data_IF_089341773308
#
_entry.id   IF_089341773308
#
_cell.length_a   1.000
_cell.length_b   1.000
_cell.length_c   1.000
_cell.angle_alpha   90.00
_cell.angle_beta   90.00
_cell.angle_gamma   90.00
#
_symmetry.space_group_name_H-M   'P 1'
#
loop_
_entity.id
_entity.type
_entity.pdbx_description
1 polymer ?
#
# COMPACT_ATOMS: atom_id res chain seq x y z
N UNK A 1 -45.90 -32.38 22.88
CA UNK A 1 -46.34 -30.44 22.81
C UNK A 1 -45.04 -30.68 23.50
N UNK A 2 -44.10 -31.08 23.82
CA UNK A 2 -42.49 -30.28 24.94
C UNK A 2 -41.43 -30.13 23.83
N UNK A 3 -41.72 -30.77 22.59
CA UNK A 3 -40.24 -31.23 21.42
C UNK A 3 -40.40 -29.58 20.77
N UNK A 4 -41.67 -29.53 20.26
CA UNK A 4 -42.21 -28.41 19.49
C UNK A 4 -42.22 -26.98 20.29
N UNK A 5 -42.33 -26.61 21.58
CA UNK A 5 -41.79 -25.53 22.45
C UNK A 5 -40.32 -25.12 22.32
N UNK A 6 -39.15 -26.31 22.48
CA UNK A 6 -38.03 -26.55 22.47
C UNK A 6 -37.46 -25.95 20.98
N UNK A 7 -37.87 -26.22 20.09
CA UNK A 7 -37.46 -26.03 18.46
C UNK A 7 -38.10 -24.40 18.62
N UNK A 8 -39.36 -23.88 18.71
CA UNK A 8 -39.33 -22.67 18.50
C UNK A 8 -38.29 -21.66 19.45
N UNK A 9 -38.28 -22.11 20.46
CA UNK A 9 -37.14 -21.08 21.49
C UNK A 9 -36.18 -21.19 20.95
N UNK A 10 -35.46 -22.39 20.40
CA UNK A 10 -34.09 -22.57 19.24
C UNK A 10 -34.13 -21.59 18.30
N UNK A 11 -35.33 -21.50 17.34
CA UNK A 11 -35.61 -20.92 16.33
C UNK A 11 -35.18 -19.52 16.62
N UNK A 12 -36.01 -18.74 17.84
CA UNK A 12 -36.02 -17.44 18.03
C UNK A 12 -35.02 -17.15 18.87
N UNK A 13 -34.06 -18.13 19.03
CA UNK A 13 -32.77 -17.41 20.05
C UNK A 13 -31.68 -17.23 18.65
N UNK A 14 -31.75 -18.30 17.43
CA UNK A 14 -31.10 -17.91 16.05
C UNK A 14 -31.69 -16.98 15.68
N UNK A 15 -32.69 -16.31 15.43
CA UNK A 15 -32.92 -15.17 14.06
C UNK A 15 -32.80 -13.89 15.20
N UNK A 16 -32.96 -13.72 16.64
CA UNK A 16 -32.23 -13.10 17.32
C UNK A 16 -30.93 -12.28 17.46
N UNK A 17 -30.06 -13.59 17.45
CA UNK A 17 -28.71 -13.72 17.61
C UNK A 17 -27.70 -13.23 16.67
N UNK A 18 -28.48 -12.97 14.79
CA UNK A 18 -27.46 -12.89 13.93
C UNK A 18 -27.77 -11.55 13.86
N UNK A 19 -28.72 -10.59 14.30
CA UNK A 19 -28.96 -9.22 13.89
C UNK A 19 -28.09 -7.96 14.81
N UNK A 20 -26.84 -8.99 14.97
CA UNK A 20 -26.04 -7.96 16.30
C UNK A 20 -24.77 -7.45 15.66
N UNK A 21 -23.79 -7.79 14.33
CA UNK A 21 -22.70 -7.19 14.02
C UNK A 21 -22.46 -5.62 13.58
N UNK A 22 -23.68 -4.73 14.21
CA UNK A 22 -23.41 -3.24 13.79
C UNK A 22 -23.20 -2.65 15.49
N UNK A 23 -22.59 -3.02 15.91
CA UNK A 23 -22.77 -2.50 17.10
C UNK A 23 -21.17 -1.48 17.67
N UNK A 24 -21.27 -0.28 18.30
CA UNK A 24 -20.43 0.33 17.98
C UNK A 24 -19.41 0.25 19.23
N UNK A 25 -19.51 -1.04 20.01
CA UNK A 25 -18.72 -1.28 20.65
C UNK A 25 -17.35 -2.14 20.48
N UNK A 26 -17.93 -2.98 19.52
CA UNK A 26 -16.46 -3.49 18.69
C UNK A 26 -15.81 -2.81 18.19
N UNK A 27 -15.92 -1.27 17.08
CA UNK A 27 -15.80 -0.62 16.93
C UNK A 27 -14.46 0.22 18.06
N UNK A 28 -14.84 0.43 19.20
CA UNK A 28 -14.31 0.95 20.06
C UNK A 28 -13.21 -0.14 20.33
N UNK A 29 -13.09 -1.62 20.96
CA UNK A 29 -11.88 -2.74 20.74
C UNK A 29 -10.90 -2.73 19.66
N UNK A 30 -11.36 -2.37 18.72
CA UNK A 30 -9.87 -2.39 17.16
C UNK A 30 -10.22 -0.99 17.10
N UNK A 31 -9.45 -0.02 17.27
CA UNK A 31 -9.67 1.72 16.86
C UNK A 31 -9.09 1.65 15.33
N UNK A 32 -9.17 1.76 14.65
CA UNK A 32 -8.58 2.17 13.36
C UNK A 32 -7.49 2.19 13.09
N UNK A 33 -6.77 1.03 12.53
CA UNK A 33 -5.19 1.39 12.66
C UNK A 33 -4.65 2.70 11.94
N UNK A 34 -3.83 3.55 12.25
CA UNK A 34 -3.21 4.84 11.72
C UNK A 34 -2.01 4.28 11.13
N UNK A 35 -0.89 5.57 9.73
CA UNK A 35 -0.16 5.65 8.96
C UNK A 35 0.36 6.16 9.51
N UNK A 36 1.81 6.31 9.44
CA UNK A 36 2.93 7.71 9.37
C UNK A 36 2.70 8.31 8.29
N UNK A 37 3.19 9.05 7.99
CA UNK A 37 3.53 10.09 6.68
C UNK A 37 4.40 9.15 5.97
N UNK A 38 4.55 9.57 4.57
CA UNK A 38 4.90 8.55 3.37
C UNK A 38 6.59 8.80 3.60
N UNK A 39 7.23 7.90 4.13
CA UNK A 39 8.34 7.80 4.46
C UNK A 39 9.65 7.69 3.17
N UNK A 40 8.97 7.73 1.77
CA UNK A 40 9.36 7.90 0.80
C UNK A 40 9.55 9.05 0.43
N UNK A 41 8.57 10.01 0.71
CA UNK A 41 9.27 11.41 0.98
C UNK A 41 9.63 11.70 1.33
N UNK A 42 10.75 11.30 2.59
CA UNK A 42 11.32 12.65 3.60
C UNK A 42 13.13 12.74 2.72
N UNK A 43 13.41 13.66 3.29
CA UNK A 43 14.69 14.52 3.32
C UNK A 43 15.66 13.60 3.15
N UNK A 44 16.29 13.24 1.92
CA UNK A 44 17.44 11.74 2.20
C UNK A 44 16.90 10.58 1.73
N UNK A 45 16.10 11.10 1.17
CA UNK A 45 15.54 9.39 0.68
C UNK A 45 16.06 9.20 -1.08
N UNK A 46 16.38 8.36 -1.42
CA UNK A 46 16.88 8.02 -2.41
C UNK A 46 16.30 6.77 -3.21
N UNK A 47 15.53 6.60 -4.80
CA UNK A 47 15.10 5.41 -5.34
C UNK A 47 15.90 5.26 -6.50
N UNK A 48 16.71 4.34 -6.68
CA UNK A 48 16.88 3.79 -8.77
C UNK A 48 16.16 4.36 -9.26
N UNK A 49 14.88 4.90 -9.17
CA UNK A 49 13.92 5.66 -10.15
C UNK A 49 13.42 6.92 -9.41
N UNK A 50 14.03 7.74 -8.85
CA UNK A 50 13.51 9.01 -8.40
C UNK A 50 11.93 9.45 -8.24
N UNK A 51 11.30 8.95 -9.54
CA UNK A 51 9.93 9.21 -10.29
C UNK A 51 8.75 7.80 -9.78
N UNK A 52 9.28 7.76 -9.00
CA UNK A 52 8.62 6.53 -8.10
C UNK A 52 8.60 7.34 -7.05
N UNK A 53 8.93 7.95 -6.34
CA UNK A 53 8.92 8.77 -4.88
C UNK A 53 8.71 9.84 -4.72
N UNK A 54 8.30 10.80 -6.10
CA UNK A 54 8.63 12.12 -5.47
C UNK A 54 7.26 12.55 -5.24
N UNK A 55 5.93 11.46 -4.89
CA UNK A 55 4.99 11.87 -4.07
C UNK A 55 3.70 12.51 -5.31
N UNK A 56 4.39 12.55 -6.98
CA UNK A 56 3.83 13.27 -7.96
C UNK A 56 3.20 11.89 -8.63
N UNK A 57 1.33 11.54 -8.47
CA UNK A 57 0.53 10.22 -8.93
C UNK A 57 0.62 10.61 -10.85
N UNK A 58 1.09 11.42 -11.43
CA UNK A 58 1.25 11.88 -13.00
C UNK A 58 2.61 11.31 -13.70
N UNK A 59 3.36 11.38 -12.41
CA UNK A 59 4.72 10.81 -13.03
C UNK A 59 5.05 9.59 -13.29
N UNK A 60 5.57 8.74 -13.73
CA UNK A 60 5.97 7.52 -14.17
C UNK A 60 7.18 7.02 -14.13
N UNK A 61 7.75 5.86 -13.15
CA UNK A 61 9.08 5.85 -13.58
C UNK A 61 9.15 4.19 -14.22
N UNK A 62 10.16 4.24 -14.40
CA UNK A 62 11.15 3.19 -15.40
C UNK A 62 11.85 2.49 -15.04
N UNK A 63 12.06 1.07 -14.58
CA UNK A 63 12.96 0.48 -13.93
C UNK A 63 13.30 -0.86 -14.46
N UNK A 64 14.13 -1.96 -14.92
CA UNK A 64 14.37 -3.31 -15.10
C UNK A 64 15.31 -3.59 -13.80
N UNK A 65 14.28 -5.01 -13.75
CA UNK A 65 14.61 -5.93 -12.60
C UNK A 65 14.69 -5.80 -11.72
N UNK A 66 15.29 -4.71 -11.24
CA UNK A 66 15.56 -4.08 -9.55
C UNK A 66 14.91 -2.75 -9.34
N UNK A 67 14.17 -2.47 -8.31
CA UNK A 67 14.04 -0.65 -7.69
C UNK A 67 14.62 -0.93 -6.20
N UNK A 68 15.82 -0.25 -5.71
CA UNK A 68 16.16 -0.21 -4.41
C UNK A 68 15.38 1.32 -3.91
N UNK A 69 14.94 1.17 -2.82
CA UNK A 69 14.67 2.86 -2.04
C UNK A 69 15.35 2.60 -1.10
N UNK A 70 16.26 3.98 -0.46
CA UNK A 70 16.91 3.86 1.00
C UNK A 70 16.73 5.26 1.51
N UNK A 71 15.90 4.86 2.42
CA UNK A 71 15.58 5.94 3.70
C UNK A 71 17.10 6.67 4.26
N UNK A 72 16.57 7.65 5.02
CA UNK A 72 18.58 8.49 5.35
C UNK A 72 18.42 7.74 6.96
N UNK A 73 17.38 7.23 7.55
CA UNK A 73 17.32 6.14 8.91
C UNK A 73 16.70 5.00 8.99
N UNK A 74 16.97 4.41 10.02
CA UNK A 74 16.22 3.15 9.63
C UNK A 74 14.52 3.13 10.21
N UNK A 75 13.91 2.82 9.49
CA UNK A 75 12.29 2.93 9.75
C UNK A 75 11.66 1.62 10.52
N UNK A 76 10.49 1.49 11.18
CA UNK A 76 9.65 0.28 11.41
C UNK A 76 8.19 0.47 10.02
N UNK A 77 8.60 -0.44 9.18
CA UNK A 77 7.87 -0.53 8.00
C UNK A 77 6.85 -1.01 8.66
N UNK A 78 5.11 -0.88 8.02
CA UNK A 78 4.42 -1.84 8.71
C UNK A 78 3.30 -1.73 7.13
N UNK A 79 3.81 -1.00 6.39
CA UNK A 79 2.54 -0.62 5.08
C UNK A 79 3.33 -0.42 3.86
N UNK A 80 3.47 -0.77 2.68
CA UNK A 80 4.02 -0.33 1.53
C UNK A 80 2.73 -0.36 0.56
N UNK A 81 2.92 0.50 0.00
CA UNK A 81 2.01 0.64 -1.27
C UNK A 81 3.07 0.85 -2.57
N UNK A 82 2.31 0.26 -3.50
CA UNK A 82 2.97 0.62 -4.96
C UNK A 82 1.75 1.08 -5.98
N UNK A 83 1.70 2.42 -6.62
CA UNK A 83 0.62 2.71 -7.13
C UNK A 83 1.04 2.68 -8.72
N UNK A 84 -0.16 2.46 -9.64
CA UNK A 84 -0.11 2.44 -10.82
C UNK A 84 0.99 2.02 -11.75
N UNK A 85 0.88 0.81 -11.37
CA UNK A 85 2.00 -0.48 -11.67
C UNK A 85 1.63 -1.78 -12.77
N UNK A 86 2.46 -1.81 -13.56
CA UNK A 86 1.89 -3.43 -14.42
C UNK A 86 3.03 -4.55 -13.76
N UNK A 87 3.31 -4.49 -12.34
CA UNK A 87 4.10 -5.30 -12.14
C UNK A 87 2.83 -6.45 -11.67
N UNK A 88 3.28 -7.61 -12.14
CA UNK A 88 2.60 -8.93 -11.96
C UNK A 88 3.08 -9.52 -10.46
N UNK A 89 4.65 -10.15 -10.81
CA UNK A 89 5.19 -10.80 -9.84
C UNK A 89 6.65 -9.71 -9.35
N UNK A 90 6.81 -9.44 -7.93
CA UNK A 90 7.51 -9.01 -6.98
C UNK A 90 8.19 -9.95 -5.88
N UNK A 91 9.36 -9.43 -5.67
CA UNK A 91 9.38 -10.26 -4.25
C UNK A 91 10.30 -9.03 -3.56
N UNK A 92 9.87 -8.09 -2.45
CA UNK A 92 10.45 -6.98 -1.47
C UNK A 92 10.77 -7.82 -0.29
N UNK A 93 12.28 -7.16 -0.43
CA UNK A 93 13.43 -7.64 0.40
C UNK A 93 13.68 -6.09 1.53
N UNK A 94 13.88 -6.53 2.42
CA UNK A 94 14.66 -5.48 3.34
C UNK A 94 15.84 -5.21 3.99
N UNK A 95 16.67 -4.73 3.29
CA UNK A 95 17.78 -4.23 3.95
C UNK A 95 18.89 -4.53 5.72
N UNK A 96 19.49 -5.07 5.76
CA UNK A 96 20.35 -5.40 7.30
C UNK A 96 21.03 -5.06 7.67
N UNK A 97 21.60 -3.74 7.14
CA UNK A 97 22.42 -2.89 7.33
C UNK A 97 23.95 -2.67 6.70
N UNK A 98 23.64 -3.78 5.97
CA UNK A 98 25.22 -4.14 5.16
C UNK A 98 24.74 -4.13 3.51
N UNK A 99 25.54 -3.46 2.30
CA UNK A 99 24.86 -3.06 1.15
C UNK A 99 24.47 -4.34 0.31
N UNK A 100 25.24 -5.40 0.67
CA UNK A 100 25.15 -6.94 0.21
C UNK A 100 24.04 -8.08 1.08
N UNK A 101 23.66 -7.75 2.10
CA UNK A 101 22.61 -8.33 2.85
C UNK A 101 21.10 -7.80 2.96
N UNK A 102 20.21 -8.68 2.33
CA UNK A 102 18.66 -8.71 2.25
C UNK A 102 18.07 -9.95 2.77
N UNK A 103 17.09 -9.45 3.26
CA UNK A 103 15.97 -10.69 3.75
C UNK A 103 14.77 -9.98 3.40
N UNK A 104 14.14 -11.37 2.56
CA UNK A 104 12.76 -11.49 1.81
C UNK A 104 11.96 -11.07 3.25
N UNK A 105 11.02 -10.11 2.56
CA UNK A 105 9.79 -9.79 3.63
C UNK A 105 8.41 -10.45 2.76
N UNK A 106 8.53 -10.13 1.45
CA UNK A 106 7.22 -10.58 0.65
C UNK A 106 7.59 -10.87 -0.81
N UNK A 107 6.57 -12.08 -1.13
CA UNK A 107 6.44 -12.68 -2.02
C UNK A 107 5.19 -12.11 -2.78
N UNK A 108 4.96 -11.56 -3.92
CA UNK A 108 3.94 -11.32 -4.61
C UNK A 108 3.77 -12.07 -5.84
N UNK A 109 2.42 -12.59 -6.59
CA UNK A 109 2.68 -13.19 -7.71
C UNK A 109 1.51 -13.13 -8.19
N UNK A 110 1.35 -13.31 -9.70
CA UNK A 110 0.03 -13.28 -10.64
C UNK A 110 -1.05 -12.14 -10.10
N UNK A 111 -0.25 -10.58 -9.65
CA UNK A 111 -0.77 -9.36 -9.38
C UNK A 111 -1.38 -9.27 -10.50
N UNK A 112 -3.06 -8.27 -11.02
CA UNK A 112 -3.65 -8.39 -12.23
C UNK A 112 -3.82 -6.72 -11.69
N UNK A 113 -3.88 -6.24 -10.63
CA UNK A 113 -4.31 -4.60 -10.10
C UNK A 113 -3.14 -3.75 -10.56
N UNK A 114 -3.72 -2.58 -10.67
CA UNK A 114 -2.32 -1.64 -10.81
C UNK A 114 -2.20 -1.27 -9.45
N UNK A 115 -2.60 -1.36 -8.50
CA UNK A 115 -2.30 -0.98 -7.35
C UNK A 115 -1.80 -2.38 -6.28
N UNK A 116 -0.93 -2.66 -5.75
CA UNK A 116 -0.24 -3.37 -5.26
C UNK A 116 0.22 -2.69 -3.37
N UNK A 117 -1.01 -3.37 -2.53
CA UNK A 117 -1.12 -3.00 -0.79
C UNK A 117 -0.54 -3.96 -0.18
N UNK A 118 0.17 -3.95 0.54
CA UNK A 118 0.65 -5.53 1.64
C UNK A 118 0.99 -4.51 2.95
N UNK A 119 0.94 -5.65 4.09
CA UNK A 119 1.51 -5.09 5.56
C UNK A 119 2.97 -6.05 5.01
N UNK A 120 3.67 -4.81 5.27
CA UNK A 120 5.16 -5.12 6.05
C UNK A 120 5.58 -5.14 7.62
N UNK A 121 6.17 -6.21 7.74
CA UNK A 121 6.93 -5.46 9.23
C UNK A 121 8.38 -6.57 9.31
N UNK A 122 9.18 -5.15 8.89
CA UNK A 122 10.85 -4.92 9.84
C UNK A 122 10.99 -3.75 9.59
N UNK A 123 12.36 -3.48 10.57
CA UNK A 123 13.10 -2.00 10.43
C UNK A 123 14.56 -2.18 9.50
N UNK A 124 14.12 -1.32 9.22
CA UNK A 124 15.36 -1.15 7.82
C UNK A 124 15.54 0.39 7.27
N UNK A 125 16.54 0.79 6.76
CA UNK A 125 16.97 1.56 5.78
C UNK A 125 16.65 1.66 4.54
N UNK A 126 16.81 0.07 4.18
CA UNK A 126 16.76 0.10 2.86
C UNK A 126 15.61 -1.21 1.96
N UNK A 127 14.70 -1.09 1.13
CA UNK A 127 14.05 -1.93 0.73
C UNK A 127 14.29 -2.20 -0.79
N UNK A 128 14.19 -3.33 -1.29
CA UNK A 128 14.77 -3.44 -2.83
C UNK A 128 13.46 -4.51 -3.75
N UNK A 129 12.82 -4.07 -3.93
CA UNK A 129 12.06 -4.87 -5.02
C UNK A 129 12.78 -5.61 -6.10
N UNK A 130 12.40 -6.76 -6.51
CA UNK A 130 12.90 -7.53 -7.13
C UNK A 130 11.84 -7.96 -8.21
N UNK A 131 11.37 -7.25 -9.59
CA UNK A 131 10.33 -7.71 -10.73
C UNK A 131 10.97 -8.75 -11.32
N UNK A 132 9.75 -9.84 -11.43
CA UNK A 132 9.32 -10.76 -12.15
C UNK A 132 8.73 -10.59 -13.15
N UNK A 133 7.55 -11.05 -13.68
CA UNK A 133 6.23 -10.85 -14.79
C UNK A 133 5.96 -9.24 -15.10
N UNK A 134 5.57 -8.79 -15.83
CA UNK A 134 4.54 -7.92 -15.90
C UNK A 134 3.36 -7.74 -16.98
N UNK A 135 2.42 -7.59 -16.64
CA UNK A 135 1.31 -7.51 -17.26
C UNK A 135 1.31 -6.85 -18.56
N UNK A 136 2.46 -6.66 -18.96
CA UNK A 136 3.02 -6.43 -20.35
C UNK A 136 3.72 -7.68 -21.02
N UNK A 137 4.13 -8.59 -20.15
CA UNK A 137 4.70 -9.61 -20.97
C UNK A 137 4.22 -10.29 -21.84
N UNK A 138 4.62 -10.48 -23.00
CA UNK A 138 3.57 -11.24 -24.27
C UNK A 138 4.34 -12.73 -24.53
N UNK A 139 3.58 -13.62 -24.46
CA UNK A 139 4.05 -15.30 -25.33
C UNK A 139 4.56 -14.84 -26.44
N UNK A 140 5.62 -15.43 -26.93
CA UNK A 140 6.06 -15.43 -28.14
C UNK A 140 6.23 -16.39 -28.79
N UNK A 141 6.66 -17.85 -27.84
CA UNK A 141 7.21 -18.99 -28.40
C UNK A 141 5.91 -19.86 -28.04
N UNK A 142 6.02 -21.27 -28.74
CA UNK A 142 5.76 -22.77 -28.28
C UNK A 142 5.93 -23.27 -27.20
N UNK A 143 7.31 -23.04 -27.11
CA UNK A 143 8.37 -23.36 -25.27
C UNK A 143 7.85 -22.40 -24.47
N UNK A 144 6.84 -22.42 -24.20
CA UNK A 144 6.81 -21.49 -22.39
C UNK A 144 6.97 -22.27 -21.31
N UNK A 145 8.44 -21.68 -20.86
CA UNK A 145 8.83 -22.13 -18.92
C UNK A 145 7.97 -20.58 -18.81
N UNK A 146 7.00 -20.96 -17.72
CA UNK A 146 6.42 -19.80 -17.07
C UNK A 146 7.66 -18.59 -16.63
N UNK A 147 7.95 -17.23 -16.60
CA UNK A 147 8.06 -16.83 -15.87
C UNK A 147 8.28 -16.51 -14.61
N UNK A 148 7.46 -17.52 -14.13
CA UNK A 148 6.81 -17.85 -12.44
C UNK A 148 8.03 -17.87 -11.71
N UNK A 149 9.28 -18.30 -12.61
CA UNK A 149 10.38 -18.69 -11.76
C UNK A 149 11.10 -17.13 -11.46
N UNK A 150 10.59 -16.67 -10.17
CA UNK A 150 11.53 -15.70 -9.38
C UNK A 150 12.87 -16.45 -8.78
N UNK A 151 13.21 -17.65 -9.30
CA UNK A 151 15.01 -18.60 -8.70
C UNK A 151 15.48 -17.97 -9.35
N UNK A 152 17.07 -16.97 -8.93
CA UNK A 152 17.93 -16.75 -9.09
C UNK A 152 18.53 -17.75 -10.07
N UNK A 153 18.48 -18.97 -10.13
CA UNK A 153 19.18 -20.29 -10.91
C UNK A 153 18.30 -20.69 -12.03
N UNK A 154 17.53 -20.13 -12.57
CA UNK A 154 16.33 -20.82 -13.27
C UNK A 154 16.52 -19.69 -14.56
N UNK A 155 17.94 -19.71 -15.33
CA UNK A 155 17.78 -19.08 -17.05
C UNK A 155 16.91 -19.65 -17.97
N UNK A 156 16.06 -18.93 -18.03
CA UNK A 156 15.28 -19.49 -19.19
C UNK A 156 13.76 -18.51 -19.75
N UNK A 157 14.43 -17.39 -19.81
CA UNK A 157 13.08 -16.13 -20.52
C UNK A 157 13.21 -17.12 -21.82
N UNK A 158 13.07 -18.12 -22.36
CA UNK A 158 12.75 -18.76 -23.54
C UNK A 158 10.93 -18.17 -23.86
N UNK A 159 10.72 -17.82 -24.91
CA UNK A 159 9.73 -17.22 -25.48
C UNK A 159 8.66 -16.08 -25.26
N UNK A 160 9.36 -15.46 -24.33
CA UNK A 160 8.21 -14.31 -23.59
C UNK A 160 9.44 -12.94 -24.12
N UNK A 161 8.17 -11.82 -25.15
CA UNK A 161 8.40 -10.75 -24.96
C UNK A 161 8.56 -9.65 -23.70
N UNK A 162 9.32 -9.22 -23.01
CA UNK A 162 8.21 -8.73 -21.58
C UNK A 162 8.17 -7.34 -22.17
N UNK A 163 7.50 -7.16 -20.99
CA UNK A 163 6.68 -6.27 -20.91
C UNK A 163 7.76 -4.87 -20.63
N UNK A 164 7.71 -3.41 -20.57
CA UNK A 164 8.72 -2.51 -19.54
C UNK A 164 7.83 -2.39 -18.14
N UNK A 165 8.75 -2.67 -17.65
CA UNK A 165 8.49 -2.38 -15.63
C UNK A 165 8.08 -1.03 -15.52
N UNK A 166 6.52 -0.51 -14.51
CA UNK A 166 6.65 0.75 -14.23
C UNK A 166 5.94 0.89 -13.30
N UNK A 167 5.87 2.03 -12.25
CA UNK A 167 5.38 2.29 -11.29
C UNK A 167 4.98 3.90 -11.08
N UNK A 168 3.74 4.47 -10.52
CA UNK A 168 3.90 5.71 -10.73
C UNK A 168 4.47 6.52 -9.24
N UNK A 169 3.84 5.59 -8.11
CA UNK A 169 4.56 6.03 -6.91
C UNK A 169 4.59 4.89 -5.75
N UNK A 170 5.68 4.83 -5.03
CA UNK A 170 6.25 3.91 -4.26
C UNK A 170 5.92 4.95 -2.80
N UNK A 171 5.26 4.08 -1.68
CA UNK A 171 4.76 4.55 -0.44
C UNK A 171 4.83 3.50 0.63
N UNK A 172 6.05 4.05 1.63
CA UNK A 172 6.33 3.02 2.95
C UNK A 172 5.73 3.84 4.23
N UNK A 173 4.93 2.88 5.04
CA UNK A 173 4.73 3.44 6.28
C UNK A 173 4.90 2.80 7.43
N UNK A 174 5.14 4.10 8.13
CA UNK A 174 5.10 3.05 9.90
C UNK A 174 3.90 3.00 10.78
N UNK A 175 3.64 2.88 12.22
CA UNK A 175 2.46 3.18 12.81
C UNK A 175 2.47 4.17 13.58
N UNK A 176 1.81 4.37 14.00
CA UNK A 176 1.18 5.40 14.55
C UNK A 176 0.48 5.26 15.60
N UNK A 177 1.59 5.35 16.97
CA UNK A 177 0.26 4.54 18.01
C UNK A 177 -0.20 6.08 18.34
N UNK A 178 -1.61 5.65 18.46
CA UNK A 178 -2.80 7.25 19.19
C UNK A 178 -2.47 6.71 20.16
N UNK A 179 -1.86 7.58 21.27
CA UNK A 179 -1.59 7.51 22.90
C UNK A 179 -3.23 7.92 23.15
N UNK A 180 -3.84 7.15 24.05
CA UNK A 180 -5.58 7.66 24.35
C UNK A 180 -5.66 8.38 25.39
N UNK A 181 -4.16 9.45 25.85
CA UNK A 181 -4.45 10.21 26.45
C UNK A 181 -4.24 11.71 26.39
N UNK A 182 -4.37 11.66 24.85
CA UNK A 182 -4.11 13.15 23.81
C UNK A 182 -5.42 13.46 23.50
N UNK A 183 -5.78 14.36 23.69
CA UNK A 183 -7.23 14.75 23.55
C UNK A 183 -7.00 15.10 21.76
N UNK A 184 -8.19 14.49 20.83
CA UNK A 184 -7.99 14.74 19.47
C UNK A 184 -7.73 16.27 19.16
N UNK A 185 -6.78 16.79 18.21
CA UNK A 185 -6.45 17.52 17.77
C UNK A 185 -7.91 17.61 16.84
N UNK A 186 -8.48 19.11 17.00
CA UNK A 186 -9.59 19.59 16.11
C UNK A 186 -9.49 19.12 14.81
N UNK A 187 -10.36 18.53 14.16
CA UNK A 187 -10.22 19.13 12.78
C UNK A 187 -10.30 20.45 12.18
N UNK A 188 -8.83 21.39 11.79
CA UNK A 188 -9.24 22.82 11.07
C UNK A 188 -10.10 22.22 10.08
N UNK A 189 -11.37 23.12 11.19
CA UNK A 189 -12.85 23.82 10.11
C UNK A 189 -12.74 24.66 9.41
N UNK A 190 -12.01 25.00 8.24
CA UNK A 190 -11.89 26.28 7.38
C UNK A 190 -13.08 27.10 7.69
N UNK A 191 -12.75 28.12 8.30
CA UNK A 191 -14.15 29.13 8.38
C UNK A 191 -14.21 29.43 6.96
N UNK A 192 -15.68 29.21 6.53
CA UNK A 192 -16.51 29.81 5.30
C UNK A 192 -15.92 31.33 5.40
N UNK A 193 -15.82 31.48 4.18
CA UNK A 193 -15.75 32.96 3.98
C UNK A 193 -16.08 33.66 2.88
N UNK A 194 -17.46 34.30 3.49
CA UNK A 194 -18.72 34.37 3.13
C UNK A 194 -18.03 35.93 2.03
N UNK A 195 -18.50 35.74 1.22
CA UNK A 195 -17.85 36.67 0.44
C UNK A 195 -18.48 38.56 0.52
N UNK A 196 -17.72 39.01 0.55
CA UNK A 196 -17.47 40.47 0.75
C UNK A 196 -18.54 41.18 -0.02
N UNK A 197 -19.89 41.93 -0.02
CA UNK A 197 -20.63 42.52 -0.33
C UNK A 197 -19.76 43.59 -0.62
N UNK A 198 -19.66 44.41 -2.29
CA UNK A 198 -19.14 44.82 -2.69
C UNK A 198 -20.05 46.30 -2.18
N UNK A 199 -19.59 47.37 -1.59
CA UNK A 199 -19.57 48.65 -1.38
C UNK A 199 -19.64 49.84 -2.58
N UNK A 200 -20.52 49.77 -2.86
CA UNK A 200 -20.81 50.80 -4.10
C UNK A 200 -20.36 52.23 -3.47
N UNK A 201 -19.34 53.16 -3.85
CA UNK A 201 -19.48 54.58 -3.92
C UNK A 201 -20.22 55.49 -4.36
N UNK A 202 -20.77 56.33 -3.20
CA UNK A 202 -21.83 57.18 -3.97
C UNK A 202 -21.39 58.14 -4.45
N UNK A 203 -22.26 58.68 -5.47
CA UNK A 203 -21.19 59.96 -6.15
C UNK A 203 -21.71 60.83 -5.87
N UNK A 204 -20.38 61.70 -5.41
CA UNK A 204 -20.44 63.55 -4.74
C UNK A 204 -19.40 63.98 -6.07
N UNK A 205 -19.58 64.91 -6.88
CA UNK A 205 -18.82 66.44 -7.57
C UNK A 205 -17.93 65.63 -8.85
#
# INVERSE_FOLDING_TARGET
MRIRLNLIVFIVVIVYGISGCKSSLVSSLFPEQTWSQNYALLEGTTCTSPEMIDGDLETVGRRWKEIILTLPERKAIHRIVIRGTNFEDIIVYAGLGNADSWRKIQKIKDNQGTTIDFRATCVTDAIRFRIGGTLDDKRVGKDFRSATSLDPNVRRYSGIKRGHPYAQEIELYGLIDVDPSQPERPATTEPDTQPNETEIPDPEF
#
